data_IF_522196439904
#
_entry.id   IF_522196439904
#
_cell.length_a   1.000
_cell.length_b   1.000
_cell.length_c   1.000
_cell.angle_alpha   90.00
_cell.angle_beta   90.00
_cell.angle_gamma   90.00
#
_symmetry.space_group_name_H-M   'P 1'
#
loop_
_entity.id
_entity.type
_entity.pdbx_description
1 polymer ?
#
# COMPACT_ATOMS: atom_id res chain seq x y z
N UNK A 1 62.80 -33.48 -10.53
CA UNK A 1 61.52 -33.12 -10.46
C UNK A 1 61.06 -32.58 -9.00
N UNK A 2 61.19 -30.92 -9.05
CA UNK A 2 60.63 -30.54 -7.72
C UNK A 2 59.94 -29.20 -8.49
N UNK A 3 59.20 -29.11 -9.06
CA UNK A 3 58.31 -27.47 -9.41
C UNK A 3 57.11 -27.06 -9.32
N UNK A 4 56.64 -28.05 -9.05
CA UNK A 4 55.22 -27.99 -9.03
C UNK A 4 54.17 -27.33 -7.51
N UNK A 5 54.77 -27.96 -6.50
CA UNK A 5 54.62 -27.25 -5.16
C UNK A 5 55.16 -25.99 -4.49
N UNK A 6 55.88 -25.03 -5.76
CA UNK A 6 56.34 -23.52 -4.68
C UNK A 6 55.44 -22.95 -5.91
N UNK A 7 54.39 -23.06 -6.41
CA UNK A 7 53.35 -21.93 -7.09
C UNK A 7 52.26 -22.21 -6.02
N UNK A 8 51.28 -22.93 -5.47
CA UNK A 8 50.69 -22.87 -4.58
C UNK A 8 50.87 -22.63 -3.45
N UNK A 9 51.88 -22.59 -2.97
CA UNK A 9 52.34 -22.29 -1.18
C UNK A 9 52.18 -20.91 -1.56
N UNK A 10 52.85 -19.64 -2.40
CA UNK A 10 52.85 -18.55 -2.65
C UNK A 10 51.57 -17.74 -2.73
N UNK A 11 50.88 -18.23 -3.29
CA UNK A 11 49.13 -17.74 -3.53
C UNK A 11 48.50 -17.52 -2.20
N UNK A 12 49.00 -18.70 -1.16
CA UNK A 12 48.81 -18.69 0.08
C UNK A 12 48.73 -17.99 1.28
N UNK A 13 50.19 -17.43 0.91
CA UNK A 13 50.76 -16.26 1.96
C UNK A 13 50.67 -15.38 1.78
N UNK A 14 49.38 -14.58 1.73
CA UNK A 14 48.88 -13.23 1.96
C UNK A 14 47.75 -13.36 2.56
N UNK A 15 48.25 -13.49 3.85
CA UNK A 15 46.68 -13.40 4.75
C UNK A 15 46.08 -11.82 4.83
N UNK A 16 46.78 -10.79 5.02
CA UNK A 16 46.54 -9.48 4.61
C UNK A 16 46.04 -8.90 3.41
N UNK A 17 45.94 -9.66 2.67
CA UNK A 17 44.87 -9.35 1.60
C UNK A 17 44.04 -9.38 1.55
N UNK A 18 43.56 -10.94 1.96
CA UNK A 18 42.36 -11.45 1.86
C UNK A 18 41.65 -10.88 3.05
N UNK A 19 42.28 -10.72 4.03
CA UNK A 19 41.51 -9.60 5.30
C UNK A 19 41.43 -8.20 5.22
N UNK A 20 41.72 -7.40 4.20
CA UNK A 20 41.56 -6.42 3.58
C UNK A 20 40.38 -6.30 2.92
N UNK A 21 40.35 -7.46 2.08
CA UNK A 21 39.26 -7.89 0.93
C UNK A 21 38.09 -8.14 1.67
N UNK A 22 38.43 -9.30 2.89
CA UNK A 22 37.16 -9.31 3.83
C UNK A 22 36.39 -7.99 4.80
N UNK A 23 37.05 -6.94 5.12
CA UNK A 23 36.84 -6.03 5.82
C UNK A 23 36.09 -4.92 4.71
N UNK A 24 35.82 -5.12 3.86
CA UNK A 24 35.64 -4.38 2.28
C UNK A 24 34.53 -4.90 2.47
N UNK A 25 34.05 -6.31 1.95
CA UNK A 25 33.04 -6.47 2.00
C UNK A 25 32.33 -6.89 3.01
N UNK A 26 32.62 -7.09 4.23
CA UNK A 26 32.08 -6.75 5.62
C UNK A 26 31.40 -5.59 5.93
N UNK A 27 32.20 -4.15 5.04
CA UNK A 27 31.36 -3.28 5.17
C UNK A 27 30.08 -2.80 3.94
N UNK A 28 30.76 -3.14 3.32
CA UNK A 28 29.49 -3.05 2.20
C UNK A 28 28.18 -3.96 2.38
N UNK A 29 27.97 -5.08 3.01
CA UNK A 29 27.28 -5.61 3.44
C UNK A 29 26.67 -4.90 4.71
N UNK A 30 27.12 -4.33 5.18
CA UNK A 30 26.73 -3.76 6.67
C UNK A 30 25.88 -2.61 5.95
N UNK A 31 26.48 -1.81 5.08
CA UNK A 31 25.30 -0.31 4.35
C UNK A 31 24.26 -1.01 3.79
N UNK A 32 24.32 -2.26 3.04
CA UNK A 32 23.54 -2.54 2.38
C UNK A 32 22.48 -3.34 3.24
N UNK A 33 22.49 -3.81 4.13
CA UNK A 33 21.60 -4.42 5.19
C UNK A 33 20.73 -2.73 5.48
N UNK A 34 21.67 -2.10 6.07
CA UNK A 34 21.28 -1.05 6.90
C UNK A 34 20.50 0.04 5.31
N UNK A 35 20.92 0.45 4.30
CA UNK A 35 19.79 0.85 3.47
C UNK A 35 18.64 -0.45 3.22
N UNK A 36 18.52 -1.16 2.66
CA UNK A 36 17.39 -2.06 2.74
C UNK A 36 16.75 -1.54 4.03
N UNK A 37 17.18 -2.30 5.61
CA UNK A 37 16.53 -2.24 6.36
C UNK A 37 15.70 -0.28 6.22
N UNK A 38 16.15 0.56 6.45
CA UNK A 38 15.71 1.83 6.41
C UNK A 38 14.41 1.47 5.57
N UNK A 39 14.64 1.51 4.33
CA UNK A 39 13.52 0.89 3.32
C UNK A 39 12.45 0.09 3.27
N UNK A 40 12.63 -0.72 4.44
CA UNK A 40 11.30 -1.34 5.09
C UNK A 40 10.72 -0.99 5.91
N UNK A 41 11.75 -0.28 6.66
CA UNK A 41 11.16 0.61 8.15
C UNK A 41 10.23 1.97 7.03
N UNK A 42 10.46 2.39 6.57
CA UNK A 42 9.90 3.68 5.39
C UNK A 42 8.45 2.89 5.09
N UNK A 43 8.41 2.35 4.08
CA UNK A 43 7.12 0.99 3.69
C UNK A 43 6.01 0.89 4.93
N UNK A 44 6.79 -0.03 6.13
CA UNK A 44 5.98 0.17 7.21
C UNK A 44 5.59 0.99 7.79
N UNK A 45 5.73 2.12 8.07
CA UNK A 45 5.07 3.31 8.34
C UNK A 45 4.15 3.84 7.50
N UNK A 46 4.34 3.97 5.75
CA UNK A 46 3.41 4.50 5.00
C UNK A 46 2.10 3.67 5.22
N UNK A 47 2.22 1.91 5.52
CA UNK A 47 1.17 1.07 5.30
C UNK A 47 0.47 1.56 6.45
N UNK A 48 1.19 1.39 7.87
CA UNK A 48 0.79 2.33 9.01
C UNK A 48 -0.05 3.08 8.89
N UNK A 49 0.72 4.09 8.47
CA UNK A 49 -0.46 5.32 8.17
C UNK A 49 -1.20 5.68 7.08
N UNK A 50 -1.76 4.67 6.79
CA UNK A 50 -2.50 4.48 5.43
C UNK A 50 -3.68 3.93 6.29
N UNK A 51 -3.35 2.30 7.13
CA UNK A 51 -4.27 2.27 7.78
C UNK A 51 -5.08 2.96 8.76
N UNK A 52 -4.38 4.02 9.27
CA UNK A 52 -4.59 4.55 10.18
C UNK A 52 -6.03 5.19 9.20
N UNK A 53 -5.64 6.10 8.08
CA UNK A 53 -6.72 6.80 7.53
C UNK A 53 -7.48 6.26 6.73
N UNK A 54 -7.96 4.68 6.64
CA UNK A 54 -8.68 3.89 6.47
C UNK A 54 -9.63 3.78 7.86
N UNK A 55 -9.16 3.82 8.68
CA UNK A 55 -9.85 3.21 10.21
C UNK A 55 -10.56 4.72 10.36
N UNK A 56 -9.78 6.41 10.32
CA UNK A 56 -9.97 7.38 10.81
C UNK A 56 -11.70 7.57 9.48
N UNK A 57 -11.89 7.51 8.37
CA UNK A 57 -12.72 7.45 6.90
C UNK A 57 -13.86 6.45 7.76
N UNK A 58 -13.60 5.04 8.28
CA UNK A 58 -14.92 4.31 8.90
C UNK A 58 -15.29 4.68 10.37
N UNK A 59 -14.70 5.08 10.62
CA UNK A 59 -14.57 5.48 11.92
C UNK A 59 -15.52 7.24 11.74
N UNK A 60 -15.25 8.27 10.99
CA UNK A 60 -16.05 9.22 10.98
C UNK A 60 -17.61 9.04 10.51
N UNK A 61 -17.69 8.25 9.15
CA UNK A 61 -18.80 7.32 8.69
C UNK A 61 -19.65 7.01 9.43
N UNK A 62 -19.44 6.02 10.50
CA UNK A 62 -19.73 5.07 11.31
C UNK A 62 -20.52 6.42 12.53
N UNK A 63 -19.65 7.09 13.00
CA UNK A 63 -20.49 7.74 14.03
C UNK A 63 -20.98 9.17 13.72
N UNK A 64 -21.09 9.43 12.57
CA UNK A 64 -21.53 11.17 11.97
C UNK A 64 -22.81 10.79 12.59
N UNK A 65 -23.46 11.54 13.47
CA UNK A 65 -24.76 11.97 13.79
C UNK A 65 -25.44 12.44 12.74
N UNK A 66 -24.89 13.06 11.30
CA UNK A 66 -25.50 13.22 10.46
C UNK A 66 -26.32 12.69 9.48
N UNK A 67 -25.66 11.45 9.94
CA UNK A 67 -26.50 10.01 8.86
C UNK A 67 -27.68 9.64 9.46
N UNK A 68 -28.75 10.38 8.72
CA UNK A 68 -29.71 9.69 8.55
C UNK A 68 -30.22 7.92 9.13
N UNK A 69 -30.34 7.49 10.33
CA UNK A 69 -30.53 6.19 10.47
C UNK A 69 -31.80 5.87 10.50
N UNK A 70 -31.87 4.52 9.48
CA UNK A 70 -33.19 4.04 8.78
C UNK A 70 -33.45 3.66 7.33
N UNK A 71 -32.32 5.05 6.83
CA UNK A 71 -32.39 5.19 5.23
C UNK A 71 -32.08 3.46 4.88
N UNK A 72 -32.47 2.97 4.22
CA UNK A 72 -31.74 1.87 3.25
C UNK A 72 -30.87 2.12 2.38
N UNK A 73 -31.12 3.27 1.64
CA UNK A 73 -30.45 3.99 0.61
C UNK A 73 -29.19 4.50 1.07
N UNK A 74 -29.39 4.68 2.55
CA UNK A 74 -27.32 5.43 2.77
C UNK A 74 -27.13 4.22 3.37
N UNK A 75 -27.79 3.25 4.06
CA UNK A 75 -26.93 2.09 4.60
C UNK A 75 -25.92 1.16 3.16
N UNK A 76 -27.15 0.84 2.61
CA UNK A 76 -26.25 0.05 0.81
C UNK A 76 -25.01 1.14 0.49
N UNK A 77 -25.45 1.97 0.33
CA UNK A 77 -24.02 3.07 0.00
C UNK A 77 -22.55 2.75 1.01
N UNK A 78 -23.04 3.22 2.16
CA UNK A 78 -22.13 2.99 3.78
C UNK A 78 -21.37 1.47 2.97
N UNK A 79 -22.40 0.11 3.23
CA UNK A 79 -21.88 -1.03 2.87
C UNK A 79 -20.60 -1.02 1.65
N UNK A 80 -21.42 -0.51 0.20
CA UNK A 80 -20.48 -0.34 -0.62
C UNK A 80 -18.77 0.35 -0.64
N UNK A 81 -19.12 1.68 0.52
CA UNK A 81 -17.80 2.13 0.68
C UNK A 81 -16.80 1.25 1.67
N UNK A 82 -17.95 0.66 2.18
CA UNK A 82 -16.69 -0.76 3.25
C UNK A 82 -16.05 -1.36 2.41
N UNK A 83 -16.96 -2.00 0.94
CA UNK A 83 -16.64 -2.96 0.26
C UNK A 83 -15.39 -2.63 -0.63
N UNK A 84 -15.36 -0.99 -0.85
CA UNK A 84 -14.13 -0.28 -1.58
C UNK A 84 -12.98 -0.44 -0.94
N UNK A 85 -13.07 -0.02 0.50
CA UNK A 85 -12.05 0.07 1.27
C UNK A 85 -11.45 -1.39 1.40
N UNK A 86 -11.69 -2.54 1.42
CA UNK A 86 -11.45 -3.69 1.29
C UNK A 86 -10.77 -4.14 0.12
N UNK A 87 -11.89 -3.56 -1.08
CA UNK A 87 -10.94 -3.66 -2.36
C UNK A 87 -9.60 -3.20 -2.24
N UNK A 88 -9.59 -1.78 -2.14
CA UNK A 88 -8.31 -0.88 -2.16
C UNK A 88 -7.14 -1.63 -1.63
N UNK A 89 -7.39 -2.26 -0.32
CA UNK A 89 -6.16 -2.58 0.22
C UNK A 89 -5.60 -3.99 -0.09
N UNK A 90 -6.62 -5.02 -1.03
CA UNK A 90 -6.52 -6.04 -1.30
C UNK A 90 -5.55 -5.15 -2.95
N UNK A 91 -6.28 -4.89 -3.17
CA UNK A 91 -5.57 -3.87 -4.85
C UNK A 91 -4.21 -3.52 -4.49
N UNK A 92 -3.81 -2.73 -3.38
CA UNK A 92 -2.50 -2.14 -2.68
C UNK A 92 -1.73 -3.53 -2.81
N UNK A 93 -1.84 -4.12 -1.91
CA UNK A 93 -1.18 -5.17 -1.18
C UNK A 93 -0.93 -6.20 -2.58
N UNK A 94 -1.53 -6.42 -3.53
CA UNK A 94 -1.32 -6.97 -5.16
C UNK A 94 -0.42 -6.14 -5.43
N UNK A 95 -0.37 -4.46 -5.57
CA UNK A 95 0.30 -3.84 -6.46
C UNK A 95 2.12 -4.08 -5.77
N UNK A 96 2.47 -4.36 -4.50
CA UNK A 96 3.37 -4.16 -3.85
C UNK A 96 4.06 -5.36 -3.95
N UNK A 97 2.78 -7.06 -4.21
CA UNK A 97 4.05 -7.67 -4.69
C UNK A 97 3.73 -8.03 -6.39
N UNK A 98 3.51 -7.03 -6.60
CA UNK A 98 3.58 -7.30 -8.17
C UNK A 98 2.57 -8.60 -9.31
N UNK A 99 1.42 -8.80 -8.07
CA UNK A 99 0.53 -9.70 -8.82
C UNK A 99 -0.54 -9.07 -9.15
N UNK A 100 -0.78 -9.58 -10.33
CA UNK A 100 -1.59 -8.39 -10.90
C UNK A 100 -3.19 -9.53 -11.11
N UNK A 101 -3.22 -10.18 -10.10
CA UNK A 101 -4.61 -11.33 -10.31
C UNK A 101 -6.04 -11.01 -10.22
N UNK A 102 -6.81 -10.40 -10.62
CA UNK A 102 -8.64 -10.24 -10.10
C UNK A 102 -8.58 -11.35 -9.68
N UNK A 103 -9.00 -12.35 -10.39
CA UNK A 103 -9.31 -13.66 -10.20
C UNK A 103 -9.39 -14.29 -9.31
N UNK A 104 -8.50 -13.61 -8.20
CA UNK A 104 -8.45 -14.24 -7.04
C UNK A 104 -9.24 -13.42 -5.98
N UNK A 105 -9.79 -12.27 -6.30
CA UNK A 105 -10.76 -11.60 -5.61
C UNK A 105 -11.93 -11.96 -5.75
N UNK A 106 -12.63 -12.59 -4.41
CA UNK A 106 -14.21 -12.39 -4.06
C UNK A 106 -15.38 -11.44 -4.28
N UNK A 107 -16.08 -11.62 -5.25
CA UNK A 107 -17.09 -11.02 -6.23
C UNK A 107 -17.60 -10.27 -4.76
N UNK A 108 -18.03 -11.06 -3.48
CA UNK A 108 -18.58 -10.07 -2.62
C UNK A 108 -17.72 -8.68 -2.33
N UNK A 109 -15.96 -8.39 -2.68
CA UNK A 109 -15.45 -7.76 -2.64
C UNK A 109 -15.57 -6.70 -3.96
N UNK A 110 -15.52 -7.42 -5.08
CA UNK A 110 -15.70 -6.52 -6.17
C UNK A 110 -16.32 -6.91 -7.04
N UNK A 111 -17.64 -6.60 -7.56
CA UNK A 111 -18.59 -6.94 -8.56
C UNK A 111 -17.50 -7.43 -9.89
N UNK A 112 -18.11 -8.14 -11.15
CA UNK A 112 -17.97 -8.60 -12.47
C UNK A 112 -17.30 -7.20 -13.16
N UNK A 113 -18.68 -5.99 -13.15
CA UNK A 113 -18.19 -4.77 -13.87
C UNK A 113 -17.20 -3.70 -13.49
N UNK A 114 -17.43 -3.91 -11.91
CA UNK A 114 -16.30 -3.13 -11.64
C UNK A 114 -14.68 -3.71 -11.37
N UNK A 115 -14.48 -5.32 -11.72
CA UNK A 115 -13.27 -5.91 -12.17
C UNK A 115 -12.88 -5.61 -13.71
N UNK A 116 -14.43 -5.40 -14.51
CA UNK A 116 -14.03 -5.33 -16.13
C UNK A 116 -13.31 -3.98 -15.86
N UNK A 117 -14.24 -2.96 -15.57
CA UNK A 117 -13.32 -1.52 -15.28
C UNK A 117 -11.60 -1.39 -15.08
N UNK A 118 -11.61 -2.21 -13.47
CA UNK A 118 -9.98 -2.30 -13.16
C UNK A 118 -9.59 -2.85 -14.23
N UNK A 119 -9.54 -3.86 -15.24
CA UNK A 119 -8.62 -3.85 -15.84
C UNK A 119 -8.05 -2.87 -16.90
N UNK A 120 -8.61 -2.25 -16.99
CA UNK A 120 -8.75 -1.25 -17.87
C UNK A 120 -8.21 -0.38 -17.28
N UNK A 121 -8.16 0.06 -16.15
CA UNK A 121 -7.51 1.01 -15.37
C UNK A 121 -5.72 0.79 -14.80
N UNK A 122 -5.18 1.93 -15.25
CA UNK A 122 -3.45 1.69 -15.35
C UNK A 122 -3.24 2.09 -13.61
N UNK A 123 -3.94 2.65 -12.58
CA UNK A 123 -3.83 2.74 -10.74
C UNK A 123 -5.17 1.67 -10.56
N UNK A 124 -5.28 0.86 -10.21
CA UNK A 124 -6.50 -0.07 -9.75
C UNK A 124 -6.61 0.60 -8.54
N UNK A 125 -5.60 0.65 -7.13
CA UNK A 125 -6.08 0.88 -5.84
C UNK A 125 -6.59 2.70 -6.15
N UNK A 126 -6.21 3.48 -6.76
CA UNK A 126 -6.29 4.45 -7.05
C UNK A 126 -7.65 4.76 -7.53
N UNK A 127 -8.25 4.19 -8.52
CA UNK A 127 -9.22 3.88 -9.38
C UNK A 127 -10.81 3.69 -7.77
N UNK A 128 -10.03 2.51 -7.48
CA UNK A 128 -11.17 2.92 -5.81
C UNK A 128 -11.11 3.81 -4.59
N UNK A 129 -9.99 4.88 -4.66
CA UNK A 129 -10.25 5.32 -4.00
C UNK A 129 -11.02 6.36 -4.46
N UNK A 130 -11.36 6.89 -5.83
CA UNK A 130 -11.83 7.79 -6.44
C UNK A 130 -13.57 7.34 -6.47
N UNK A 131 -13.67 6.03 -6.42
CA UNK A 131 -14.99 5.92 -6.36
C UNK A 131 -15.65 5.98 -4.84
N UNK A 132 -14.34 5.69 -3.57
CA UNK A 132 -15.10 6.25 -2.39
C UNK A 132 -14.87 7.64 -2.18
N UNK A 133 -14.43 8.39 -3.09
CA UNK A 133 -14.71 10.24 -2.98
C UNK A 133 -15.67 10.25 -3.64
N UNK A 134 -16.13 9.84 -4.89
CA UNK A 134 -17.14 9.62 -5.39
C UNK A 134 -18.42 9.17 -4.59
N UNK A 135 -18.71 8.58 -3.70
CA UNK A 135 -19.99 7.63 -3.23
C UNK A 135 -19.78 8.40 -2.25
N UNK A 136 -18.66 9.54 -1.41
CA UNK A 136 -18.93 10.39 -0.80
C UNK A 136 -19.93 12.10 -0.85
N UNK A 137 -19.33 12.06 -2.19
CA UNK A 137 -19.94 13.20 -2.76
C UNK A 137 -21.19 12.88 -3.43
N UNK A 138 -21.55 11.84 -4.12
CA UNK A 138 -22.61 11.02 -3.91
C UNK A 138 -24.26 11.22 -2.78
N UNK A 139 -23.66 11.17 -1.45
CA UNK A 139 -24.16 11.56 -0.16
C UNK A 139 -24.94 12.90 -0.03
N UNK A 140 -23.90 13.78 -0.05
CA UNK A 140 -23.43 15.28 0.04
C UNK A 140 -24.61 15.49 -0.86
N UNK A 141 -24.46 15.54 -2.28
CA UNK A 141 -25.47 15.78 -2.92
C UNK A 141 -26.73 15.42 -2.76
N UNK A 142 -27.28 14.10 -2.58
CA UNK A 142 -28.21 13.58 -1.64
C UNK A 142 -28.96 14.51 -0.70
N UNK A 143 -27.84 14.86 -0.18
CA UNK A 143 -28.11 15.88 1.37
C UNK A 143 -28.41 15.11 2.77
N UNK A 144 -27.65 13.79 2.53
CA UNK A 144 -27.59 13.10 3.43
C UNK A 144 -26.18 13.27 4.82
N UNK A 145 -25.12 13.66 4.05
CA UNK A 145 -24.37 14.34 5.01
C UNK A 145 -24.05 15.48 5.02
N UNK A 146 -23.56 16.40 5.99
CA UNK A 146 -23.08 17.44 6.27
C UNK A 146 -22.02 17.98 5.09
N UNK A 147 -21.59 19.34 4.59
CA UNK A 147 -20.50 19.94 3.83
C UNK A 147 -19.21 19.72 4.96
N UNK A 148 -19.44 19.83 6.16
CA UNK A 148 -18.54 19.35 6.93
C UNK A 148 -17.49 17.78 7.33
N UNK A 149 -18.58 16.98 7.16
CA UNK A 149 -18.52 15.73 6.77
C UNK A 149 -17.44 15.45 5.69
N UNK A 150 -18.51 15.81 4.82
CA UNK A 150 -18.11 15.60 3.48
C UNK A 150 -16.54 16.55 3.43
N UNK A 151 -16.47 17.37 3.52
CA UNK A 151 -14.90 18.25 3.86
C UNK A 151 -13.50 17.16 4.77
N UNK A 152 -14.44 16.43 6.03
CA UNK A 152 -13.28 15.82 6.76
C UNK A 152 -13.59 14.34 6.03
N UNK A 153 -14.32 13.67 4.95
CA UNK A 153 -14.05 12.24 4.71
C UNK A 153 -12.97 12.75 3.78
N UNK A 154 -13.18 13.68 2.60
CA UNK A 154 -12.08 13.63 1.72
C UNK A 154 -10.96 14.38 1.82
N UNK A 155 -10.88 14.81 2.94
CA UNK A 155 -9.20 14.63 3.53
C UNK A 155 -8.56 13.62 3.95
N UNK A 156 -9.25 12.72 4.28
CA UNK A 156 -9.18 11.83 5.07
C UNK A 156 -8.19 10.71 3.50
N UNK A 157 -9.79 10.89 2.81
CA UNK A 157 -8.93 9.99 1.23
C UNK A 157 -7.89 10.71 0.58
N UNK A 158 -7.68 12.01 0.51
CA UNK A 158 -6.75 13.03 -0.13
C UNK A 158 -5.31 12.51 0.59
N UNK A 159 -5.50 12.28 1.64
CA UNK A 159 -3.71 11.95 2.33
C UNK A 159 -3.98 10.35 2.45
N UNK A 160 -4.83 9.74 1.99
CA UNK A 160 -4.17 8.63 1.44
C UNK A 160 -4.09 8.11 0.42
N UNK A 161 -4.30 9.18 -0.96
CA UNK A 161 -3.77 9.11 -2.05
C UNK A 161 -2.20 9.74 -1.83
N UNK A 162 -2.26 10.51 -1.13
CA UNK A 162 -0.74 11.29 -0.71
C UNK A 162 0.41 10.10 -0.19
N UNK A 163 -0.06 9.16 0.88
CA UNK A 163 0.76 8.25 1.34
C UNK A 163 0.47 7.16 -0.01
N UNK A 164 0.13 6.69 -0.65
CA UNK A 164 0.30 5.83 -1.54
C UNK A 164 1.12 6.14 -2.66
N UNK A 165 0.77 7.52 -3.12
CA UNK A 165 2.56 7.98 -3.48
C UNK A 165 3.81 7.70 -3.23
N UNK A 166 3.94 8.34 -1.95
CA UNK A 166 5.06 8.00 -1.13
C UNK A 166 5.50 6.68 -1.17
N UNK A 167 4.72 6.14 -1.06
CA UNK A 167 4.98 4.49 -0.86
C UNK A 167 5.40 3.60 -2.43
N UNK A 168 5.43 4.13 -3.43
CA UNK A 168 5.46 4.30 -4.67
C UNK A 168 7.11 4.48 -4.91
N UNK A 169 8.21 5.46 -4.63
CA UNK A 169 9.26 5.86 -4.66
C UNK A 169 10.17 5.46 -3.41
#
# INVERSE_FOLDING_TARGET
>A
KPRAQTFFGTLFCRPHRWAVIGNCLSLLLVFKSNVSYIRFWEARTHVGSLLNHLRSFTRRLLFSSDLRAGDAQVEAAIENMFRWQRAFFILLMQDVRLTQDLGRISDDVITNDEKEFLLSARRRPLTVLGWLQAGVSDLHHQGHISERLQMALEEVTGRAILEQFCAQF
#
